data_IF_335577686859
#
_entry.id   IF_335577686859
#
_cell.length_a   1.000
_cell.length_b   1.000
_cell.length_c   1.000
_cell.angle_alpha   90.00
_cell.angle_beta   90.00
_cell.angle_gamma   90.00
#
_symmetry.space_group_name_H-M   'P 1'
#
loop_
_entity.id
_entity.type
_entity.pdbx_description
1 polymer ?
#
# COMPACT_ATOMS: atom_id res chain seq x y z
N UNK A 1 12.31 4.61 -12.93
CA UNK A 1 12.88 3.40 -12.74
C UNK A 1 11.34 2.14 -12.97
N UNK A 2 11.79 1.42 -14.79
CA UNK A 2 10.61 0.77 -14.76
C UNK A 2 11.20 -0.85 -14.60
N UNK A 3 10.11 -1.47 -14.88
CA UNK A 3 10.19 -3.00 -14.33
C UNK A 3 11.31 -4.12 -15.07
N UNK A 4 11.15 -3.34 -16.65
CA UNK A 4 12.35 -3.87 -17.81
C UNK A 4 13.87 -3.01 -17.13
N UNK A 5 13.97 -2.26 -16.89
CA UNK A 5 15.60 -1.30 -16.14
C UNK A 5 15.97 -2.43 -15.18
N UNK A 6 14.76 -2.53 -14.03
CA UNK A 6 14.64 -3.07 -13.18
C UNK A 6 15.77 -4.53 -13.14
N UNK A 7 15.03 -5.54 -13.82
CA UNK A 7 15.16 -6.63 -14.28
C UNK A 7 16.98 -6.57 -15.63
N UNK A 8 17.14 -5.57 -16.15
CA UNK A 8 18.67 -5.36 -16.26
C UNK A 8 19.38 -5.30 -14.81
N UNK A 9 19.53 -4.82 -13.89
CA UNK A 9 20.28 -4.93 -12.56
C UNK A 9 19.83 -5.50 -11.42
N UNK A 10 18.72 -6.37 -11.75
CA UNK A 10 18.32 -7.21 -10.66
C UNK A 10 17.89 -8.57 -10.99
N UNK A 11 18.15 -9.40 -10.85
CA UNK A 11 17.42 -11.04 -11.32
C UNK A 11 16.32 -11.21 -10.72
N UNK A 12 15.43 -11.76 -11.79
CA UNK A 12 14.06 -11.86 -11.34
C UNK A 12 14.19 -12.59 -9.81
N UNK A 13 14.12 -13.55 -9.07
CA UNK A 13 14.83 -14.21 -8.31
C UNK A 13 14.99 -13.55 -6.79
N UNK A 14 15.99 -12.04 -7.12
CA UNK A 14 16.12 -11.31 -6.22
C UNK A 14 14.83 -10.14 -6.17
N UNK A 15 14.27 -9.81 -7.35
CA UNK A 15 13.03 -8.84 -6.95
C UNK A 15 12.25 -8.97 -5.81
N UNK A 16 12.02 -8.25 -5.19
CA UNK A 16 11.22 -8.19 -3.64
C UNK A 16 9.76 -7.74 -4.12
N UNK A 17 8.80 -7.71 -3.35
CA UNK A 17 7.35 -7.11 -3.70
C UNK A 17 7.87 -5.94 -3.64
N UNK A 18 8.22 -5.49 -2.45
CA UNK A 18 8.46 -4.00 -2.01
C UNK A 18 9.34 -3.15 -3.33
N UNK A 19 10.58 -4.05 -4.39
CA UNK A 19 11.04 -3.25 -5.23
C UNK A 19 10.07 -3.03 -6.34
N UNK A 20 8.82 -3.53 -6.52
CA UNK A 20 7.87 -3.71 -7.56
C UNK A 20 7.20 -2.70 -6.98
N UNK A 21 6.47 -2.19 -5.84
CA UNK A 21 6.42 -1.47 -4.98
C UNK A 21 7.30 0.13 -5.37
N UNK A 22 7.92 0.02 -6.14
CA UNK A 22 9.20 1.74 -5.91
C UNK A 22 9.02 1.62 -7.53
N UNK A 23 8.58 0.62 -8.67
CA UNK A 23 8.89 1.24 -10.01
C UNK A 23 7.26 2.08 -10.26
N UNK A 24 7.34 2.71 -11.45
CA UNK A 24 7.23 3.67 -11.76
C UNK A 24 5.66 3.30 -12.16
N UNK A 25 5.14 1.71 -13.14
CA UNK A 25 3.83 1.60 -13.51
C UNK A 25 2.90 1.24 -12.01
N UNK A 26 3.50 0.53 -10.78
CA UNK A 26 2.91 0.95 -9.40
C UNK A 26 2.54 2.14 -9.23
N UNK A 27 3.54 3.22 -9.56
CA UNK A 27 3.21 4.53 -8.92
C UNK A 27 2.19 5.31 -9.74
N UNK A 28 2.04 5.23 -11.29
CA UNK A 28 1.00 5.06 -12.07
C UNK A 28 -0.30 4.77 -11.81
N UNK A 29 -0.45 3.23 -11.40
CA UNK A 29 -1.67 2.51 -11.17
C UNK A 29 -2.47 3.18 -9.75
N UNK A 30 -0.96 3.04 -8.66
CA UNK A 30 -1.85 3.63 -7.54
C UNK A 30 -1.99 5.51 -7.69
N UNK A 31 -1.75 5.96 -8.44
CA UNK A 31 -2.91 7.49 -8.94
C UNK A 31 -3.83 7.10 -9.54
N UNK A 32 -4.22 6.02 -10.57
CA UNK A 32 -5.08 5.86 -11.11
C UNK A 32 -6.53 5.26 -9.79
N UNK A 33 -5.99 4.35 -9.03
CA UNK A 33 -6.98 3.65 -7.64
C UNK A 33 -7.29 5.24 -6.91
N UNK A 34 -6.32 5.78 -6.59
CA UNK A 34 -6.78 7.60 -5.81
C UNK A 34 -8.01 8.25 -6.55
N UNK A 35 -7.43 8.37 -7.93
CA UNK A 35 -8.39 8.95 -8.49
C UNK A 35 -10.08 8.60 -8.99
N UNK A 36 -10.17 7.21 -9.05
CA UNK A 36 -11.05 6.46 -8.77
C UNK A 36 -11.45 6.42 -8.00
N UNK A 37 -11.27 6.47 -6.77
CA UNK A 37 -11.40 6.38 -5.10
C UNK A 37 -11.63 7.77 -4.67
N UNK A 38 -11.81 8.59 -5.22
CA UNK A 38 -11.99 10.61 -5.19
C UNK A 38 -10.85 10.89 -3.96
N UNK A 39 -9.61 10.30 -3.75
CA UNK A 39 -8.84 10.28 -2.96
C UNK A 39 -9.28 10.50 -1.43
N UNK A 40 -10.35 9.22 -1.39
CA UNK A 40 -10.73 9.09 -0.03
C UNK A 40 -10.12 7.47 0.32
N UNK A 41 -10.84 7.27 1.80
CA UNK A 41 -10.42 5.62 1.88
C UNK A 41 -12.01 4.98 1.43
N UNK A 42 -12.49 4.41 1.14
CA UNK A 42 -13.13 3.56 0.67
C UNK A 42 -14.41 2.70 1.71
N UNK A 43 -13.50 3.03 2.67
CA UNK A 43 -14.70 2.07 4.40
C UNK A 43 -14.95 3.71 5.34
N UNK A 44 -14.03 4.38 5.29
CA UNK A 44 -14.87 5.42 6.39
C UNK A 44 -14.77 6.71 5.44
N UNK A 45 -14.63 7.06 4.25
CA UNK A 45 -14.78 8.41 3.64
C UNK A 45 -13.83 9.42 3.52
N UNK A 46 -12.39 9.17 4.96
CA UNK A 46 -11.44 9.86 4.95
C UNK A 46 -10.80 10.42 4.22
N UNK A 47 -10.64 11.64 3.70
CA UNK A 47 -9.49 12.18 2.41
C UNK A 47 -8.08 12.61 3.01
N UNK A 48 -7.09 12.06 1.95
CA UNK A 48 -5.63 12.75 2.44
C UNK A 48 -5.80 13.92 2.46
N UNK A 49 -4.98 14.40 3.37
CA UNK A 49 -3.87 15.77 3.85
C UNK A 49 -3.09 15.68 2.24
N UNK A 50 -2.86 17.68 2.01
CA UNK A 50 -1.80 17.76 1.29
C UNK A 50 -1.09 18.05 2.40
N UNK A 51 0.52 17.53 1.89
CA UNK A 51 1.79 17.66 2.40
C UNK A 51 2.03 18.89 2.53
N UNK A 52 2.99 19.35 3.69
CA UNK A 52 3.74 20.72 3.91
C UNK A 52 4.05 22.19 2.57
N UNK A 53 3.61 22.78 2.33
CA UNK A 53 3.70 23.55 1.30
C UNK A 53 5.06 24.60 1.78
N UNK A 54 5.64 24.20 0.94
CA UNK A 54 7.63 24.72 1.20
C UNK A 54 7.33 26.37 0.66
N UNK A 55 7.15 27.25 1.61
CA UNK A 55 7.45 28.74 0.84
C UNK A 55 8.44 29.02 1.83
N UNK A 56 9.66 29.24 1.72
CA UNK A 56 10.85 29.58 2.69
C UNK A 56 11.20 29.41 3.78
N UNK A 57 12.36 28.35 3.69
CA UNK A 57 12.58 28.32 5.68
C UNK A 57 11.59 27.95 6.85
N UNK A 58 10.89 28.22 6.72
CA UNK A 58 9.73 27.82 7.58
C UNK A 58 8.83 26.81 7.88
N UNK A 59 8.26 25.47 8.59
CA UNK A 59 7.00 25.24 8.44
C UNK A 59 6.31 26.25 8.78
N UNK A 60 5.43 26.19 8.20
CA UNK A 60 3.66 27.16 8.40
C UNK A 60 2.62 26.16 8.46
N UNK A 61 2.51 25.66 9.75
CA UNK A 61 1.28 24.95 9.72
C UNK A 61 -0.33 25.56 9.25
N UNK A 62 -0.71 24.98 8.04
CA UNK A 62 -1.43 25.66 7.07
C UNK A 62 -2.60 26.21 8.02
N UNK A 63 -3.18 27.44 8.01
CA UNK A 63 -4.29 28.26 7.89
C UNK A 63 -5.12 28.49 9.31
N UNK A 64 -4.81 29.83 9.84
CA UNK A 64 -6.07 30.37 10.94
C UNK A 64 -7.47 30.12 9.93
N UNK A 65 -8.42 29.86 10.34
CA UNK A 65 -9.90 29.61 10.08
C UNK A 65 -10.38 30.22 11.85
N UNK A 66 -11.06 31.40 11.77
CA UNK A 66 -11.79 31.76 12.64
C UNK A 66 -13.23 30.82 12.44
N UNK A 67 -14.00 30.63 13.49
CA UNK A 67 -15.75 30.51 13.51
C UNK A 67 -15.87 28.83 13.59
N UNK A 68 -16.82 28.83 14.66
CA UNK A 68 -17.09 27.79 15.53
C UNK A 68 -18.01 26.74 14.16
N UNK A 69 -17.08 25.27 13.76
CA UNK A 69 -17.38 24.30 13.14
C UNK A 69 -16.38 23.11 14.36
N UNK A 70 -17.07 22.00 14.24
CA UNK A 70 -16.33 20.81 15.34
C UNK A 70 -15.51 20.25 14.06
N UNK A 71 -14.02 20.68 14.34
CA UNK A 71 -13.15 19.36 13.52
C UNK A 71 -12.54 18.66 13.81
N UNK A 72 -13.63 17.66 14.07
CA UNK A 72 -12.41 16.02 13.85
C UNK A 72 -12.90 15.58 12.82
N UNK A 73 -12.43 16.02 11.64
CA UNK A 73 -11.62 15.67 10.03
C UNK A 73 -10.31 15.07 10.54
N UNK A 74 -10.07 14.00 10.88
CA UNK A 74 -9.05 13.30 11.27
C UNK A 74 -8.25 12.92 10.21
N UNK A 75 -7.70 14.14 9.44
CA UNK A 75 -6.50 13.55 8.62
C UNK A 75 -5.15 12.11 8.57
N UNK A 76 -5.83 11.42 7.40
CA UNK A 76 -5.10 10.30 7.84
C UNK A 76 -4.34 9.96 6.20
N UNK A 77 -3.63 9.35 6.34
CA UNK A 77 -2.67 8.27 5.43
C UNK A 77 -3.66 7.66 4.49
N UNK A 78 -4.18 7.58 2.98
CA UNK A 78 -4.25 7.01 2.35
C UNK A 78 -3.46 6.09 1.71
N UNK A 79 -3.42 4.28 1.31
CA UNK A 79 -2.98 3.23 1.16
C UNK A 79 -3.86 2.85 0.38
N UNK A 80 -2.87 1.61 -0.80
CA UNK A 80 -3.69 0.79 -1.97
C UNK A 80 -3.67 -0.29 -1.10
N UNK A 81 -4.90 -1.03 -0.43
CA UNK A 81 -5.22 -2.09 -0.21
C UNK A 81 -5.12 -3.18 -1.34
N UNK A 82 -4.58 -4.71 -1.26
CA UNK A 82 -4.94 -5.59 -2.02
C UNK A 82 -6.02 -6.40 -1.45
N UNK A 83 -7.41 -7.00 -2.04
CA UNK A 83 -8.18 -7.40 -1.46
C UNK A 83 -7.54 -8.80 -1.66
N UNK A 84 -6.94 -9.20 -2.73
CA UNK A 84 -6.56 -10.49 -2.80
C UNK A 84 -5.46 -10.63 -3.68
N UNK A 85 -4.20 -11.34 -3.66
CA UNK A 85 -3.34 -11.55 -4.85
C UNK A 85 -3.16 -12.99 -5.48
N UNK A 86 -2.53 -12.60 -6.68
CA UNK A 86 -2.45 -13.66 -7.65
C UNK A 86 -0.89 -13.91 -8.04
N UNK A 87 -0.90 -15.12 -7.72
CA UNK A 87 1.22 -15.25 -7.50
C UNK A 87 1.56 -14.71 -8.99
N UNK A 88 2.91 -14.90 -8.63
CA UNK A 88 3.56 -14.31 -9.49
C UNK A 88 3.04 -12.76 -10.32
N UNK A 89 1.51 -12.34 -9.92
CA UNK A 89 1.13 -11.38 -10.99
C UNK A 89 1.85 -10.22 -9.90
N UNK A 90 1.75 -8.78 -11.33
CA UNK A 90 2.57 -7.83 -11.22
C UNK A 90 1.95 -6.51 -10.45
N UNK A 91 1.91 -5.84 -8.96
CA UNK A 91 1.08 -5.40 -7.91
C UNK A 91 0.28 -3.89 -9.17
N UNK A 92 0.24 -4.08 -10.14
CA UNK A 92 -0.46 -3.02 -11.24
C UNK A 92 -1.30 -3.69 -12.07
N UNK A 93 -0.47 -4.52 -12.63
CA UNK A 93 -1.69 -5.88 -13.21
C UNK A 93 -3.19 -6.23 -12.80
N UNK A 94 -3.22 -5.83 -11.64
CA UNK A 94 -4.82 -6.04 -11.08
C UNK A 94 -6.27 -4.76 -11.47
N UNK A 95 -7.21 -5.62 -11.95
CA UNK A 95 -8.16 -4.42 -11.78
C UNK A 95 -8.58 -4.06 -11.40
N UNK A 96 -9.59 -5.05 -10.24
CA UNK A 96 -10.35 -4.96 -9.32
C UNK A 96 -10.71 -5.28 -7.56
N UNK A 97 -9.27 -5.92 -7.82
CA UNK A 97 -8.75 -6.39 -6.23
C UNK A 97 -7.93 -4.93 -5.70
N UNK A 98 -8.05 -3.53 -6.55
CA UNK A 98 -7.45 -2.93 -5.31
C UNK A 98 -7.97 -1.38 -5.25
N UNK A 99 -8.47 -1.75 -3.78
CA UNK A 99 -8.77 0.07 -3.53
C UNK A 99 -7.99 0.51 -2.08
N UNK A 100 -8.35 1.92 -2.06
CA UNK A 100 -8.18 3.58 -0.87
C UNK A 100 -8.55 2.51 0.24
N UNK A 101 -7.51 2.61 1.33
CA UNK A 101 -8.27 2.38 2.49
C UNK A 101 -6.86 4.58 3.18
N UNK A 102 -7.82 4.60 4.51
CA UNK A 102 -6.74 5.28 5.78
C UNK A 102 -5.85 3.80 6.49
N UNK A 103 -4.69 4.17 6.93
CA UNK A 103 -3.77 3.17 7.45
C UNK A 103 -4.74 2.86 8.36
N UNK A 104 -5.67 3.38 9.42
CA UNK A 104 -6.29 2.40 10.09
C UNK A 104 -7.41 1.12 9.81
N UNK A 105 -8.27 1.87 8.90
CA UNK A 105 -8.91 0.76 8.27
C UNK A 105 -8.32 0.03 7.44
N UNK A 106 -6.97 0.10 6.88
CA UNK A 106 -6.46 -1.02 6.89
C UNK A 106 -6.14 -1.37 7.39
N UNK A 107 -5.35 -1.46 8.47
CA UNK A 107 -5.09 -2.25 9.73
C UNK A 107 -5.79 -3.54 10.09
N UNK A 108 -7.03 -2.69 10.32
CA UNK A 108 -8.39 -3.19 10.80
C UNK A 108 -8.90 -4.10 9.62
N UNK A 109 -8.96 -3.89 8.87
CA UNK A 109 -9.00 -5.20 7.36
C UNK A 109 -8.24 -6.40 7.79
N UNK A 110 -6.94 -6.14 7.88
CA UNK A 110 -5.88 -7.36 8.16
C UNK A 110 -5.83 -7.62 9.70
N UNK A 111 -6.43 -7.23 10.23
CA UNK A 111 -6.76 -7.37 11.63
C UNK A 111 -8.13 -8.61 11.87
N UNK A 112 -9.37 -8.13 10.83
CA UNK A 112 -10.41 -8.74 10.91
C UNK A 112 -11.13 -9.51 10.11
N UNK A 113 -10.03 -9.68 8.70
CA UNK A 113 -10.19 -10.34 7.49
C UNK A 113 -9.26 -11.14 6.88
N UNK A 114 -9.29 -12.50 6.31
CA UNK A 114 -7.81 -13.11 5.82
C UNK A 114 -8.00 -12.44 4.38
N UNK A 115 -6.81 -11.92 4.13
CA UNK A 115 -6.28 -11.89 2.47
C UNK A 115 -6.07 -12.93 1.30
N UNK A 116 -6.94 -13.67 0.59
CA UNK A 116 -6.76 -14.73 -0.05
C UNK A 116 -5.34 -14.84 -1.16
N UNK A 117 -5.18 -15.50 -1.30
CA UNK A 117 -3.86 -15.81 -2.43
C UNK A 117 -4.28 -16.54 -3.55
N UNK A 118 -4.45 -16.71 -4.57
CA UNK A 118 -4.94 -17.18 -5.65
C UNK A 118 -3.81 -18.10 -6.61
N UNK A 119 -3.74 -19.01 -6.98
CA UNK A 119 -2.69 -19.44 -7.90
C UNK A 119 -2.28 -18.83 -9.34
N UNK A 120 -3.92 -18.61 -9.49
CA UNK A 120 -4.08 -17.71 -11.08
C UNK A 120 -5.15 -17.28 -10.90
N UNK A 121 -5.17 -16.24 -12.38
CA UNK A 121 -6.61 -15.06 -12.54
C UNK A 121 -8.13 -16.24 -12.60
N UNK A 122 -7.93 -17.68 -12.24
CA UNK A 122 -9.22 -17.92 -12.51
C UNK A 122 -9.82 -17.91 -10.54
N UNK A 123 -8.79 -17.70 -10.05
CA UNK A 123 -9.68 -17.12 -8.26
C UNK A 123 -10.63 -18.88 -7.96
N UNK A 124 -9.77 -19.75 -8.23
CA UNK A 124 -10.86 -20.97 -8.02
C UNK A 124 -9.34 -21.82 -6.83
N UNK A 125 -8.28 -21.37 -7.34
CA UNK A 125 -7.36 -22.17 -6.54
C UNK A 125 -6.99 -21.67 -5.23
N UNK A 126 -7.14 -21.54 -4.09
CA UNK A 126 -6.08 -20.98 -3.01
C UNK A 126 -5.00 -21.37 -2.68
N UNK A 127 -4.22 -20.59 -2.37
CA UNK A 127 -2.60 -21.05 -1.65
C UNK A 127 -3.20 -20.53 0.00
N UNK A 128 -2.63 -21.78 0.48
CA UNK A 128 -2.56 -21.65 2.00
C UNK A 128 -1.12 -21.31 2.59
N UNK A 129 -1.09 -20.06 2.81
CA UNK A 129 0.17 -19.27 3.53
C UNK A 129 -0.12 -18.74 5.00
N UNK A 130 0.54 -18.70 5.77
CA UNK A 130 0.23 -17.87 7.11
C UNK A 130 0.90 -16.22 6.77
N UNK A 131 -0.17 -15.52 7.53
CA UNK A 131 0.03 -14.20 7.57
C UNK A 131 1.07 -13.87 8.37
N UNK A 132 2.26 -12.82 7.50
CA UNK A 132 3.65 -12.36 8.69
C UNK A 132 3.46 -11.93 9.64
N UNK A 133 3.53 -12.74 10.62
CA UNK A 133 3.42 -12.36 12.04
C UNK A 133 3.90 -10.94 12.38
N UNK A 134 5.52 -10.65 11.89
CA UNK A 134 5.90 -9.27 12.07
C UNK A 134 5.16 -8.08 11.83
N UNK A 135 4.36 -8.03 10.35
CA UNK A 135 3.84 -7.04 10.45
C UNK A 135 2.49 -7.15 10.09
N UNK A 136 1.86 -8.22 10.78
CA UNK A 136 0.08 -8.77 10.60
C UNK A 136 -0.42 -8.30 9.28
N UNK A 137 0.06 -8.75 8.38
CA UNK A 137 -0.20 -8.46 6.85
C UNK A 137 -0.13 -7.61 6.28
N UNK A 138 0.51 -5.97 6.65
CA UNK A 138 0.52 -5.40 5.64
C UNK A 138 1.65 -5.30 5.07
N UNK A 139 2.31 -6.18 5.01
CA UNK A 139 4.21 -5.95 4.18
C UNK A 139 4.49 -4.47 5.07
N UNK A 140 4.07 -4.18 6.19
CA UNK A 140 4.78 -2.59 6.69
C UNK A 140 5.05 -2.56 8.01
N UNK A 141 6.37 -1.69 8.42
CA UNK A 141 6.52 -1.70 9.94
C UNK A 141 6.18 -0.34 10.39
N UNK A 142 5.42 0.36 10.66
CA UNK A 142 5.52 2.22 10.76
C UNK A 142 6.50 2.49 11.59
N UNK A 143 6.74 2.22 12.38
CA UNK A 143 7.78 2.52 13.46
C UNK A 143 9.16 2.48 12.90
N UNK A 144 9.49 1.73 11.51
CA UNK A 144 10.64 1.49 10.70
C UNK A 144 10.49 2.75 9.47
N UNK A 145 9.83 3.25 9.23
CA UNK A 145 9.45 4.24 8.07
C UNK A 145 10.92 5.07 8.02
N UNK A 146 11.23 5.30 8.96
CA UNK A 146 12.74 6.00 8.62
C UNK A 146 13.99 4.83 7.73
N UNK A 147 13.83 3.91 7.63
CA UNK A 147 14.87 2.68 7.40
C UNK A 147 13.75 2.02 6.69
N UNK A 148 14.78 2.07 5.31
CA UNK A 148 13.99 1.40 3.91
C UNK A 148 12.41 1.89 3.86
N UNK A 149 12.27 2.73 4.03
CA UNK A 149 10.54 2.98 4.20
C UNK A 149 9.80 2.32 4.64
N UNK A 150 10.39 1.47 5.88
CA UNK A 150 9.32 0.90 6.69
C UNK A 150 8.94 -0.65 6.48
N UNK A 151 9.28 -0.77 4.71
CA UNK A 151 9.30 -2.46 4.60
C UNK A 151 9.48 -3.13 5.34
N UNK A 152 8.20 -4.56 5.13
CA UNK A 152 8.67 -4.93 6.70
C UNK A 152 9.67 -6.53 6.09
N UNK A 153 11.10 -6.36 6.64
CA UNK A 153 12.44 -6.99 6.86
C UNK A 153 11.92 -8.77 6.48
N UNK A 154 11.11 -9.23 7.66
CA UNK A 154 10.44 -10.25 7.33
C UNK A 154 9.79 -10.94 5.75
N UNK A 155 8.90 -10.37 5.65
CA UNK A 155 8.04 -11.01 4.52
C UNK A 155 8.42 -9.73 2.84
N UNK A 156 9.44 -9.11 3.02
CA UNK A 156 9.48 -8.15 1.91
C UNK A 156 8.89 -7.25 1.22
N UNK A 157 8.01 -6.98 2.09
CA UNK A 157 6.77 -6.14 1.52
C UNK A 157 5.31 -6.88 0.96
N UNK A 158 5.22 -8.33 1.13
CA UNK A 158 4.28 -9.20 0.87
C UNK A 158 3.09 -9.81 1.57
N UNK A 159 3.69 -8.78 3.13
CA UNK A 159 2.45 -8.69 4.30
C UNK A 159 2.53 -10.46 4.63
N UNK A 160 3.23 -11.53 3.69
CA UNK A 160 2.85 -13.16 3.82
C UNK A 160 4.46 -13.77 4.31
N UNK A 161 4.20 -14.79 4.69
CA UNK A 161 5.31 -15.78 4.92
C UNK A 161 5.90 -16.52 3.47
N UNK A 162 5.30 -16.41 2.14
CA UNK A 162 5.71 -17.31 0.94
C UNK A 162 6.64 -15.49 0.37
N UNK A 163 8.01 -16.09 -0.67
CA UNK A 163 8.04 -15.41 -0.75
C UNK A 163 6.92 -14.46 -2.41
N UNK A 164 7.59 -13.62 -3.13
CA UNK A 164 6.06 -13.44 -4.28
C UNK A 164 6.92 -14.58 -5.61
N UNK A 165 8.47 -14.53 -5.79
CA UNK A 165 8.79 -15.25 -6.70
C UNK A 165 9.30 -16.62 -6.24
N UNK A 166 8.51 -17.76 -6.11
CA UNK A 166 9.10 -19.23 -5.79
C UNK A 166 8.68 -19.89 -7.62
#
# INVERSE_FOLDING_TARGET
MNYEELLVVKSKYEITYADLLALDEWKLKRMEILEKDQEKCTECGSSKSFGPFFSGSQKLWGRKINDESTLEETRKLLEIHHKYYIRNLLPWEYEDALTTLCSECHIKVHETEEIPIYFDSSLTQKITTETCERCGGTGFLKEYEYYQGGVCFGCQGTGMRIPWND
#
